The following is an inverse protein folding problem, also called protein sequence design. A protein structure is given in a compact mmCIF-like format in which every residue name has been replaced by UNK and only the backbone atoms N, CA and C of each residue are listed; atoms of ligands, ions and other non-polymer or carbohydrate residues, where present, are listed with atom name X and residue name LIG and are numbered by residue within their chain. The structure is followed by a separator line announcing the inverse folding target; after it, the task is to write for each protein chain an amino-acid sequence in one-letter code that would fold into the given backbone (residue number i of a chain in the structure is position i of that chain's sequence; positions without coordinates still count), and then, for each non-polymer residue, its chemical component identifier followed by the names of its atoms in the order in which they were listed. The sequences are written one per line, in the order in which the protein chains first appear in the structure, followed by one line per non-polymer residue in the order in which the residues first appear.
data_IF_541777906314
#
_entry.id   IF_541777906314
#
_cell.length_a   1.000
_cell.length_b   1.000
_cell.length_c   1.000
_cell.angle_alpha   90.00
_cell.angle_beta   90.00
_cell.angle_gamma   90.00
#
_symmetry.space_group_name_H-M   'P 1'
#
loop_
_entity.id
_entity.type
_entity.pdbx_description
1 polymer ?
#
# COMPACT_ATOMS: atom_id res chain seq x y z
N UNK A 1 4.58 0.11 -5.13
CA UNK A 1 3.26 -1.01 -6.34
C UNK A 1 4.21 -1.85 -6.55
N UNK A 2 5.60 -1.81 -7.06
CA UNK A 2 6.53 -2.55 -7.25
C UNK A 2 7.19 -4.10 -6.23
N UNK A 3 7.17 -2.97 -5.22
CA UNK A 3 6.87 -4.19 -3.80
C UNK A 3 5.92 -4.77 -3.53
N UNK A 4 4.85 -4.35 -3.50
CA UNK A 4 3.47 -5.20 -3.26
C UNK A 4 3.66 -5.69 -4.46
N UNK A 5 3.59 -6.07 -5.40
CA UNK A 5 3.79 -7.60 -6.45
C UNK A 5 5.05 -8.68 -6.42
N UNK A 6 5.71 -8.09 -5.68
CA UNK A 6 7.10 -9.04 -5.40
C UNK A 6 6.70 -9.59 -4.40
N UNK A 7 6.10 -9.18 -3.10
CA UNK A 7 5.98 -9.79 -2.19
C UNK A 7 7.06 -9.25 -0.53
N UNK A 8 7.41 -8.35 -1.32
CA UNK A 8 8.57 -7.59 -0.61
C UNK A 8 7.93 -6.55 0.39
N UNK A 9 7.51 -7.11 1.62
CA UNK A 9 7.50 -6.82 2.80
C UNK A 9 7.79 -5.80 3.66
N UNK A 10 8.87 -6.15 4.06
CA UNK A 10 10.34 -5.34 4.08
C UNK A 10 10.53 -4.33 3.53
N UNK A 11 10.83 -4.12 2.42
CA UNK A 11 10.52 -2.85 1.18
C UNK A 11 9.74 -2.01 1.14
N UNK A 12 8.37 -2.53 1.62
CA UNK A 12 7.18 -1.98 1.67
C UNK A 12 7.08 -1.38 3.01
N UNK A 13 6.97 -1.79 3.87
CA UNK A 13 7.66 -1.21 5.27
C UNK A 13 8.86 0.12 5.30
N UNK A 14 9.54 -0.49 4.97
CA UNK A 14 10.75 1.22 4.64
C UNK A 14 10.52 1.88 3.72
N UNK A 15 9.66 1.73 2.99
CA UNK A 15 8.89 3.22 1.79
C UNK A 15 7.70 3.52 2.72
N UNK A 16 7.05 2.79 3.36
CA UNK A 16 6.50 3.91 4.27
C UNK A 16 6.96 4.57 5.29
N UNK A 17 8.10 4.07 5.87
CA UNK A 17 8.44 4.96 6.96
C UNK A 17 9.34 6.14 6.28
N UNK A 18 9.26 6.27 5.01
CA UNK A 18 10.50 6.81 4.56
C UNK A 18 9.42 8.11 3.67
N UNK A 19 7.76 8.01 4.47
CA UNK A 19 6.96 8.91 3.80
C UNK A 19 5.97 8.93 2.78
N UNK A 20 6.28 7.41 2.16
CA UNK A 20 5.47 6.85 0.77
C UNK A 20 4.13 6.93 1.45
N UNK A 21 3.06 7.57 0.35
CA UNK A 21 2.19 7.92 0.72
C UNK A 21 1.03 6.22 -0.30
N UNK A 22 0.64 5.13 1.00
CA UNK A 22 0.42 4.13 0.84
C UNK A 22 -1.05 4.10 -0.81
N UNK A 23 -1.85 5.71 -0.21
CA UNK A 23 -3.40 5.68 -0.81
C UNK A 23 -3.34 6.12 -2.38
N UNK A 24 -1.42 6.35 -3.56
CA UNK A 24 -1.09 7.00 -4.44
C UNK A 24 -1.86 6.25 -5.09
N UNK A 25 -2.67 6.29 -6.52
CA UNK A 25 -2.86 5.59 -7.59
C UNK A 25 -1.97 5.93 -8.81
N UNK A 26 -1.75 4.79 -9.44
CA UNK A 26 -1.10 4.75 -10.82
C UNK A 26 -2.00 5.47 -11.93
N UNK A 27 -1.75 5.66 -13.58
CA UNK A 27 -2.21 5.88 -14.18
C UNK A 27 -3.37 5.13 -14.75
N UNK A 28 -3.54 3.66 -14.15
CA UNK A 28 -4.24 2.67 -14.26
C UNK A 28 -5.61 2.61 -12.80
N UNK A 29 -5.15 3.88 -11.98
CA UNK A 29 -6.18 4.10 -11.01
C UNK A 29 -5.70 2.87 -9.68
N UNK A 30 -4.74 2.33 -9.93
CA UNK A 30 -4.31 1.18 -8.83
C UNK A 30 -3.36 1.83 -8.17
N UNK A 31 -3.99 1.47 -6.40
CA UNK A 31 -2.77 1.74 -5.15
C UNK A 31 -1.84 0.59 -5.17
N UNK A 32 -0.58 0.90 -4.41
CA UNK A 32 -0.05 -0.56 -3.96
C UNK A 32 -0.77 -1.89 -3.48
N UNK A 33 -1.93 -1.73 -2.88
CA UNK A 33 -2.49 -2.56 -2.17
C UNK A 33 -3.49 -3.41 -3.44
N UNK A 34 -4.13 -2.68 -4.93
CA UNK A 34 -4.61 -3.52 -5.60
C UNK A 34 -3.39 -4.04 -6.21
N UNK A 35 -1.62 -3.98 -6.34
CA UNK A 35 -1.36 -4.55 -6.96
C UNK A 35 -1.07 -5.72 -6.37
N UNK A 36 -0.93 -5.83 -4.70
CA UNK A 36 -0.50 -7.17 -3.88
C UNK A 36 -1.98 -7.83 -4.33
N UNK A 37 -2.97 -7.41 -4.20
CA UNK A 37 -4.51 -8.13 -4.89
C UNK A 37 -4.07 -8.92 -6.19
N UNK A 38 -4.09 -8.26 -6.99
CA UNK A 38 -3.78 -8.79 -8.73
C UNK A 38 -2.75 -9.98 -8.58
N UNK A 39 -1.73 -10.21 -8.05
CA UNK A 39 -0.11 -10.77 -8.43
C UNK A 39 -1.07 -11.91 -6.75
N UNK A 40 -1.57 -11.98 -6.32
CA UNK A 40 -1.77 -13.16 -4.94
C UNK A 40 -0.74 -13.03 -4.02
N UNK A 41 -0.60 -11.39 -3.92
CA UNK A 41 0.96 -11.88 -3.07
C UNK A 41 0.15 -11.63 -0.84
N UNK A 42 -0.37 -12.45 -0.65
CA UNK A 42 -1.37 -12.45 0.55
C UNK A 42 -0.01 -11.55 1.70
N UNK A 43 1.06 -11.87 2.02
CA UNK A 43 1.79 -10.69 2.99
C UNK A 43 1.82 -9.37 2.95
N UNK A 44 1.68 -9.16 1.46
CA UNK A 44 1.54 -7.55 0.85
C UNK A 44 0.52 -7.16 0.71
N UNK A 45 -0.48 -7.94 1.04
CA UNK A 45 -2.14 -7.48 0.64
C UNK A 45 -2.72 -6.78 2.29
N UNK A 46 -2.01 -7.84 3.16
CA UNK A 46 -2.57 -8.07 4.60
C UNK A 46 -1.67 -6.73 5.50
N UNK A 47 -0.04 -6.44 4.83
CA UNK A 47 0.62 -5.37 5.41
C UNK A 47 -0.48 -3.82 4.39
N UNK A 48 -0.55 -4.06 3.52
CA UNK A 48 -0.73 -2.62 2.81
C UNK A 48 -2.33 -2.23 3.11
N UNK A 49 -3.04 -3.52 3.63
CA UNK A 49 -4.39 -3.17 3.97
C UNK A 49 -4.57 -2.65 5.82
N UNK A 50 -3.64 -3.28 6.49
CA UNK A 50 -3.45 -2.61 7.78
C UNK A 50 -2.65 -0.68 7.78
N UNK A 51 -1.65 -1.02 7.07
CA UNK A 51 -1.17 0.64 6.56
C UNK A 51 -2.20 1.33 6.13
N UNK A 52 -3.09 1.49 5.24
CA UNK A 52 -3.48 1.91 4.56
C UNK A 52 -4.72 2.52 6.10
N UNK A 53 -5.52 1.55 6.60
CA UNK A 53 -6.60 1.83 7.50
C UNK A 53 -5.33 2.63 8.68
N UNK A 54 -4.33 2.67 9.21
CA UNK A 54 -3.42 3.56 9.47
C UNK A 54 -3.84 5.18 9.02
N UNK A 55 -3.37 5.00 7.95
CA UNK A 55 -2.55 6.14 7.08
C UNK A 55 -4.48 6.92 7.32
N UNK A 56 -4.78 6.28 6.82
CA UNK A 56 -6.16 7.45 6.48
C UNK A 56 -6.96 7.60 7.81
N UNK A 57 -6.73 6.59 8.99
CA UNK A 57 -6.97 7.13 10.79
C UNK A 57 -5.70 8.28 11.04
N UNK A 58 -4.85 8.51 10.45
CA UNK A 58 -4.06 9.80 11.09
C UNK A 58 -4.32 10.73 9.95
N UNK A 59 -5.01 10.64 8.96
CA UNK A 59 -5.02 11.58 7.82
C UNK A 59 -6.74 11.55 7.53
N UNK A 60 -7.66 11.82 8.07
CA UNK A 60 -8.75 11.95 7.60
C UNK A 60 -9.33 12.71 6.72
N UNK A 61 -8.83 13.30 5.68
CA UNK A 61 -9.24 14.16 4.84
C UNK A 61 -8.39 13.50 3.48
N UNK A 62 -8.12 12.47 3.81
CA UNK A 62 -7.50 11.52 2.43
C UNK A 62 -8.34 10.71 2.42
N UNK A 63 -9.46 10.57 2.57
CA UNK A 63 -10.85 9.79 2.22
C UNK A 63 -11.61 10.23 1.79
N UNK A 64 -11.52 11.99 1.03
CA UNK A 64 -12.21 12.19 0.38
C UNK A 64 -11.87 12.53 -1.20
#
# INVERSE_FOLDING_TARGET
MMAARGGYASTIQLLIKRGANPLVKNQLGMTALDFGKRYSEPDSVKLLTSIEQQYRAQHPQAAQ
#
